data_IF_581382434121
#
_entry.id   IF_581382434121
#
_cell.length_a   1.000
_cell.length_b   1.000
_cell.length_c   1.000
_cell.angle_alpha   90.00
_cell.angle_beta   90.00
_cell.angle_gamma   90.00
#
_symmetry.space_group_name_H-M   'P 1'
#
loop_
_entity.id
_entity.type
_entity.pdbx_description
1 polymer ?
#
# COMPACT_ATOMS: atom_id res chain seq x y z
N UNK A 1 26.68 -24.81 -19.79
CA UNK A 1 25.50 -24.81 -18.07
C UNK A 1 24.84 -25.27 -18.05
N UNK A 2 24.72 -26.20 -17.12
CA UNK A 2 23.01 -27.19 -17.00
C UNK A 2 22.40 -26.15 -15.46
N UNK A 3 21.33 -25.57 -15.98
CA UNK A 3 20.25 -25.41 -15.11
C UNK A 3 20.09 -26.33 -13.61
N UNK A 4 20.06 -25.65 -12.50
CA UNK A 4 19.12 -26.90 -11.22
C UNK A 4 18.16 -27.13 -12.12
N UNK A 5 17.86 -28.31 -12.17
CA UNK A 5 16.38 -28.96 -11.98
C UNK A 5 16.27 -29.40 -10.09
N UNK A 6 15.30 -28.09 -10.09
CA UNK A 6 14.38 -27.72 -9.01
C UNK A 6 13.23 -28.70 -9.03
N UNK A 7 13.13 -29.70 -8.51
CA UNK A 7 11.59 -30.44 -8.27
C UNK A 7 10.58 -29.46 -7.77
N UNK A 8 9.54 -29.33 -8.11
CA UNK A 8 8.24 -28.22 -8.04
C UNK A 8 7.38 -29.99 -7.20
N UNK A 9 7.10 -29.86 -5.84
CA UNK A 9 6.10 -30.40 -5.10
C UNK A 9 4.96 -29.97 -6.09
N UNK A 10 4.06 -30.93 -6.28
CA UNK A 10 2.70 -30.47 -7.00
C UNK A 10 1.44 -29.57 -6.07
N UNK A 11 1.41 -28.94 -6.23
CA UNK A 11 -0.37 -27.66 -5.42
C UNK A 11 -1.17 -29.03 -4.99
N UNK A 12 -1.40 -28.66 -3.83
CA UNK A 12 -2.43 -29.72 -2.97
C UNK A 12 -3.94 -29.12 -3.93
N UNK A 13 -5.28 -30.22 -3.58
CA UNK A 13 -6.57 -29.24 -3.80
C UNK A 13 -6.74 -28.16 -2.89
N UNK A 14 -6.39 -28.00 -1.65
CA UNK A 14 -6.73 -26.69 -1.12
C UNK A 14 -6.07 -25.61 -1.30
N UNK A 15 -4.46 -25.95 -2.09
CA UNK A 15 -3.97 -24.39 -2.27
C UNK A 15 -4.26 -23.93 -3.54
N UNK A 16 -5.28 -25.06 -4.32
CA UNK A 16 -5.63 -24.65 -5.83
C UNK A 16 -6.98 -23.88 -5.30
N UNK A 17 -8.13 -24.28 -4.40
CA UNK A 17 -8.95 -23.84 -4.02
C UNK A 17 -8.69 -22.24 -3.74
N UNK A 18 -7.66 -22.26 -2.91
CA UNK A 18 -7.82 -20.94 -2.08
C UNK A 18 -6.91 -19.96 -3.37
N UNK A 19 -5.93 -20.04 -4.10
CA UNK A 19 -5.75 -19.66 -5.15
C UNK A 19 -6.98 -19.19 -6.08
N UNK A 20 -7.61 -19.95 -6.50
CA UNK A 20 -8.64 -19.60 -7.04
C UNK A 20 -9.76 -18.52 -6.32
N UNK A 21 -10.39 -18.63 -5.18
CA UNK A 21 -10.51 -18.03 -4.07
C UNK A 21 -9.96 -16.09 -4.74
N UNK A 22 -8.82 -16.37 -4.40
CA UNK A 22 -8.16 -15.06 -4.19
C UNK A 22 -7.90 -14.61 -5.87
N UNK A 23 -7.57 -15.61 -6.55
CA UNK A 23 -7.80 -14.92 -8.57
C UNK A 23 -9.47 -13.95 -8.57
N UNK A 24 -10.46 -15.01 -8.10
CA UNK A 24 -12.25 -13.86 -8.28
C UNK A 24 -12.01 -12.92 -7.49
N UNK A 25 -11.44 -12.76 -6.05
CA UNK A 25 -11.45 -11.24 -5.14
C UNK A 25 -10.42 -10.34 -6.05
N UNK A 26 -9.26 -10.66 -6.44
CA UNK A 26 -8.53 -9.60 -7.26
C UNK A 26 -9.27 -9.46 -8.55
N UNK A 27 -10.00 -10.03 -9.26
CA UNK A 27 -10.47 -9.84 -10.85
C UNK A 27 -11.51 -8.68 -10.39
N UNK A 28 -12.55 -9.08 -8.73
CA UNK A 28 -13.47 -8.23 -8.68
C UNK A 28 -12.65 -6.67 -8.35
N UNK A 29 -11.56 -6.48 -7.14
CA UNK A 29 -11.01 -5.32 -6.95
C UNK A 29 -10.82 -4.69 -8.33
N UNK A 30 -10.07 -4.86 -9.10
CA UNK A 30 -9.35 -4.57 -10.68
C UNK A 30 -11.06 -4.32 -11.34
N UNK A 31 -11.88 -4.89 -11.16
CA UNK A 31 -12.57 -4.33 -12.13
C UNK A 31 -13.70 -3.05 -11.43
N UNK A 32 -13.79 -3.14 -10.42
CA UNK A 32 -14.12 -2.13 -9.43
C UNK A 32 -13.46 -0.77 -9.40
N UNK A 33 -12.19 -0.53 -9.69
CA UNK A 33 -11.16 0.09 -9.51
C UNK A 33 -11.50 0.60 -11.45
N UNK A 34 -11.64 -0.15 -12.41
CA UNK A 34 -11.50 -0.31 -14.09
C UNK A 34 -13.10 1.23 -13.85
N UNK A 35 -13.55 0.21 -13.64
CA UNK A 35 -14.80 1.18 -13.11
C UNK A 35 -15.34 2.52 -12.62
N UNK A 36 -14.18 3.03 -11.37
CA UNK A 36 -14.08 4.26 -11.21
C UNK A 36 -13.43 4.83 -11.58
N UNK A 37 -13.27 4.99 -12.87
CA UNK A 37 -12.65 5.73 -13.64
C UNK A 37 -13.93 6.97 -14.21
N UNK A 38 -14.88 5.92 -14.10
CA UNK A 38 -16.16 6.51 -14.98
C UNK A 38 -17.01 7.66 -13.95
N UNK A 39 -16.67 9.02 -14.59
CA UNK A 39 -17.49 10.20 -13.77
C UNK A 39 -16.46 11.16 -13.07
N UNK A 40 -15.97 12.28 -13.35
CA UNK A 40 -15.42 13.01 -12.47
C UNK A 40 -16.55 13.54 -11.89
N UNK A 41 -16.80 13.12 -10.21
CA UNK A 41 -18.15 13.40 -9.98
C UNK A 41 -18.35 15.44 -9.42
N UNK A 42 -19.25 15.75 -9.98
CA UNK A 42 -19.93 17.27 -10.33
C UNK A 42 -19.36 17.88 -9.50
N UNK A 43 -18.45 18.90 -9.70
CA UNK A 43 -17.49 19.78 -8.52
C UNK A 43 -18.51 20.15 -8.05
N UNK A 44 -19.72 20.28 -6.74
CA UNK A 44 -20.83 20.56 -6.34
C UNK A 44 -21.14 19.29 -5.28
N UNK A 45 -20.19 18.37 -5.30
CA UNK A 45 -20.18 17.31 -3.77
C UNK A 45 -19.62 17.85 -2.90
N UNK A 46 -20.14 18.24 -1.65
CA UNK A 46 -19.74 18.82 -0.55
C UNK A 46 -18.60 18.10 -0.36
N UNK A 47 -17.11 18.82 -0.25
CA UNK A 47 -16.27 18.63 0.54
C UNK A 47 -16.80 17.47 2.09
N UNK A 48 -16.68 16.53 2.29
CA UNK A 48 -17.00 15.81 3.33
C UNK A 48 -16.28 16.15 4.47
N UNK A 49 -16.45 17.13 5.19
CA UNK A 49 -15.95 17.91 6.49
C UNK A 49 -15.74 16.81 7.15
N UNK A 50 -14.90 16.01 7.38
CA UNK A 50 -14.87 14.86 8.41
C UNK A 50 -13.59 15.64 9.33
N UNK A 51 -14.47 16.36 10.35
CA UNK A 51 -14.36 16.93 11.44
C UNK A 51 -13.68 16.05 12.55
N UNK A 52 -12.16 16.78 12.40
CA UNK A 52 -11.35 15.32 12.61
C UNK A 52 -11.25 15.47 13.80
N UNK A 53 -12.15 14.41 14.42
CA UNK A 53 -12.25 13.34 15.61
C UNK A 53 -11.24 12.90 15.47
N UNK A 54 -9.72 13.29 15.57
CA UNK A 54 -8.40 12.61 15.71
C UNK A 54 -8.88 11.91 16.97
N UNK A 55 -8.12 10.55 17.12
CA UNK A 55 -8.47 9.92 18.30
C UNK A 55 -7.45 10.70 18.95
N UNK A 56 -8.02 10.64 20.22
CA UNK A 56 -7.52 11.62 21.50
C UNK A 56 -6.53 10.80 21.98
N UNK A 57 -6.88 9.28 22.10
CA UNK A 57 -5.77 8.16 22.56
C UNK A 57 -4.64 8.23 22.24
N UNK A 58 -3.75 7.90 22.94
CA UNK A 58 -2.72 7.84 22.48
C UNK A 58 -2.02 6.61 21.77
N UNK A 59 -1.12 6.53 20.82
CA UNK A 59 -0.95 5.64 19.86
C UNK A 59 -0.10 4.10 20.56
N UNK A 60 -1.12 3.35 20.78
CA UNK A 60 -0.13 2.06 21.62
C UNK A 60 -0.27 1.07 20.63
N UNK A 61 1.19 0.13 21.01
CA UNK A 61 1.23 -0.75 20.08
C UNK A 61 0.32 -2.09 20.31
N UNK A 62 -0.63 -2.71 19.30
CA UNK A 62 -2.05 -3.60 19.71
C UNK A 62 -2.85 -2.96 18.49
N UNK A 63 -2.67 -1.39 18.58
CA UNK A 63 -4.20 -0.66 17.96
C UNK A 63 -4.13 -1.47 16.11
N UNK A 64 -5.55 -2.03 16.17
CA UNK A 64 -5.79 -1.59 14.65
C UNK A 64 -6.08 -0.21 14.45
N UNK A 65 -5.50 0.60 13.62
CA UNK A 65 -6.59 1.87 13.02
C UNK A 65 -6.31 2.16 11.43
N UNK A 66 -7.51 2.57 11.44
CA UNK A 66 -8.26 2.86 10.08
C UNK A 66 -7.32 4.08 9.51
N UNK A 67 -6.71 3.87 8.51
CA UNK A 67 -5.63 5.35 7.94
C UNK A 67 -6.45 6.48 7.34
N UNK A 68 -6.30 7.62 7.76
CA UNK A 68 -7.09 8.55 6.99
C UNK A 68 -6.73 8.70 6.01
N UNK A 69 -7.82 9.59 4.77
CA UNK A 69 -8.08 9.98 3.84
C UNK A 69 -6.94 10.44 3.03
N UNK A 70 -6.41 11.26 4.17
CA UNK A 70 -5.43 12.18 3.46
C UNK A 70 -3.93 11.29 3.39
N UNK A 71 -4.14 10.08 3.66
CA UNK A 71 -3.04 9.44 4.24
C UNK A 71 -3.09 8.03 2.64
N UNK A 72 -4.13 7.60 2.69
CA UNK A 72 -4.17 6.84 1.61
C UNK A 72 -5.44 7.23 0.97
N UNK A 73 -5.61 8.11 0.30
CA UNK A 73 -6.52 8.59 -0.48
C UNK A 73 -7.30 7.50 -1.54
N UNK A 74 -6.56 6.60 -2.13
CA UNK A 74 -7.30 5.60 -3.18
C UNK A 74 -8.02 4.45 -2.32
N UNK A 75 -8.06 4.13 -0.99
CA UNK A 75 -8.48 2.94 0.00
C UNK A 75 -8.96 3.13 0.98
N UNK A 76 -10.13 2.29 1.52
CA UNK A 76 -10.00 1.83 2.69
C UNK A 76 -8.76 1.31 3.72
N UNK A 77 -7.70 1.49 4.14
CA UNK A 77 -6.47 0.77 4.73
C UNK A 77 -6.59 1.00 6.21
N UNK A 78 -6.38 -0.33 6.94
CA UNK A 78 -5.82 -0.47 8.06
C UNK A 78 -4.59 -0.98 8.38
N UNK A 79 -4.11 -0.79 9.22
CA UNK A 79 -2.62 -1.13 9.75
C UNK A 79 -2.69 -1.66 11.47
N UNK A 80 -2.44 -2.37 11.83
CA UNK A 80 -1.49 -2.89 13.07
C UNK A 80 -0.40 -2.24 13.41
N UNK A 81 -0.69 -1.42 14.79
CA UNK A 81 0.21 -0.85 14.99
C UNK A 81 1.14 -1.86 15.88
N UNK A 82 2.70 -2.11 15.35
CA UNK A 82 3.46 -3.09 16.60
C UNK A 82 4.29 -2.61 17.51
N UNK A 83 5.23 -1.58 16.96
CA UNK A 83 6.39 -1.00 17.75
C UNK A 83 6.58 0.44 17.27
N UNK A 84 7.17 1.10 18.48
CA UNK A 84 7.98 2.39 18.35
C UNK A 84 8.98 2.05 17.59
N UNK A 85 9.25 2.76 16.21
CA UNK A 85 10.33 2.98 15.55
C UNK A 85 11.38 3.89 16.20
N UNK A 86 10.83 5.25 16.25
CA UNK A 86 11.62 6.31 17.15
C UNK A 86 10.82 7.25 18.00
N UNK A 87 10.81 8.35 17.95
CA UNK A 87 10.24 9.08 19.08
C UNK A 87 8.75 9.67 18.43
N UNK A 88 9.13 9.78 16.85
CA UNK A 88 8.14 10.35 16.07
C UNK A 88 7.62 9.29 15.36
N UNK A 89 8.03 8.53 14.85
CA UNK A 89 7.73 7.05 14.17
C UNK A 89 7.36 5.63 14.78
N UNK A 90 6.28 5.32 14.19
CA UNK A 90 5.76 3.74 14.36
C UNK A 90 5.95 2.55 13.31
N UNK A 91 6.61 1.50 13.62
CA UNK A 91 6.51 0.84 12.91
C UNK A 91 5.12 -0.32 12.83
N UNK A 92 4.39 -0.62 11.37
CA UNK A 92 3.17 -0.58 11.20
C UNK A 92 2.71 -2.02 10.41
N UNK A 93 2.33 -2.69 10.50
CA UNK A 93 1.72 -4.23 9.44
C UNK A 93 0.61 -3.21 8.71
N UNK A 94 0.95 -3.32 7.36
CA UNK A 94 -0.64 -2.96 7.01
C UNK A 94 -1.75 -4.57 6.56
N UNK A 95 -3.00 -4.28 6.74
CA UNK A 95 -3.66 -5.41 6.27
C UNK A 95 -3.92 -5.56 4.61
N UNK A 96 -4.21 -6.49 4.06
CA UNK A 96 -4.32 -6.69 2.57
C UNK A 96 -5.72 -5.95 2.27
N UNK A 97 -6.32 -5.85 0.98
CA UNK A 97 -7.71 -5.76 0.29
C UNK A 97 -7.80 -6.66 0.35
N UNK A 98 -7.15 -7.91 0.23
CA UNK A 98 -8.47 -9.26 -0.03
C UNK A 98 -8.22 -9.73 1.12
N UNK A 99 -9.58 -11.21 1.37
CA UNK A 99 -9.70 -12.13 2.27
C UNK A 99 -8.75 -13.12 2.27
N UNK A 100 -8.09 -13.66 1.28
CA UNK A 100 -7.34 -14.42 1.01
C UNK A 100 -5.56 -14.15 1.23
N UNK A 101 -5.14 -15.06 1.94
CA UNK A 101 -3.73 -14.71 1.72
C UNK A 101 -2.83 -14.96 0.17
N UNK A 102 -2.14 -14.03 -0.41
CA UNK A 102 -1.92 -14.43 -2.05
C UNK A 102 -0.86 -15.02 -1.54
N UNK A 103 0.45 -14.83 -0.64
CA UNK A 103 1.44 -15.33 -0.38
C UNK A 103 2.20 -16.06 0.66
N UNK A 104 2.88 -16.57 0.49
CA UNK A 104 3.63 -17.26 2.26
C UNK A 104 3.87 -16.74 3.07
N UNK A 105 4.55 -15.03 2.68
CA UNK A 105 4.75 -14.47 3.67
C UNK A 105 3.68 -12.82 4.23
N UNK A 106 2.11 -13.60 4.01
CA UNK A 106 1.12 -13.18 4.22
C UNK A 106 0.09 -13.98 5.87
N UNK A 107 0.24 -13.30 6.44
CA UNK A 107 -1.30 -14.40 7.22
C UNK A 107 -2.62 -14.23 7.73
N UNK A 108 -3.07 -15.15 7.61
CA UNK A 108 -4.82 -15.04 7.74
C UNK A 108 -5.34 -14.87 9.50
N UNK A 109 -6.09 -13.76 9.60
CA UNK A 109 -6.63 -13.92 10.61
C UNK A 109 -7.90 -14.32 10.92
N UNK A 110 -7.99 -14.10 12.35
CA UNK A 110 -9.30 -14.76 12.49
C UNK A 110 -10.59 -14.16 12.46
N UNK A 111 -10.28 -12.53 11.77
CA UNK A 111 -11.10 -11.39 12.09
C UNK A 111 -12.60 -11.44 10.82
N UNK A 112 -13.58 -11.35 10.81
CA UNK A 112 -14.85 -11.13 9.89
C UNK A 112 -14.83 -10.19 8.83
N UNK A 113 -14.52 -9.24 9.18
CA UNK A 113 -14.38 -8.21 8.07
C UNK A 113 -12.89 -8.48 7.08
N UNK A 114 -13.34 -8.39 5.88
CA UNK A 114 -12.65 -8.82 4.94
C UNK A 114 -11.25 -7.59 4.77
N UNK A 115 -11.03 -6.76 4.81
CA UNK A 115 -10.11 -5.46 5.15
C UNK A 115 -9.02 -5.56 6.43
N UNK A 116 -9.69 -6.93 7.19
CA UNK A 116 -8.87 -7.08 8.21
C UNK A 116 -8.67 -8.69 8.36
N UNK A 117 -8.74 -9.43 7.18
CA UNK A 117 -8.86 -10.75 7.51
C UNK A 117 -7.07 -11.12 7.10
N UNK A 118 -6.89 -10.66 6.22
CA UNK A 118 -5.02 -11.05 5.58
C UNK A 118 -3.85 -9.53 6.70
N UNK A 119 -3.29 -10.18 7.12
CA UNK A 119 -2.18 -9.11 7.46
C UNK A 119 -0.47 -9.41 6.68
N UNK A 120 0.13 -8.22 6.28
CA UNK A 120 0.63 -8.54 5.32
C UNK A 120 2.24 -8.19 5.92
N UNK A 121 3.00 -8.52 7.00
CA UNK A 121 4.29 -8.68 7.29
C UNK A 121 5.14 -8.42 6.33
N UNK A 122 5.66 -8.71 4.99
CA UNK A 122 6.88 -8.79 4.08
C UNK A 122 6.31 -7.31 3.83
N UNK A 123 5.14 -6.55 3.62
CA UNK A 123 5.04 -4.79 3.70
C UNK A 123 5.12 -4.16 4.87
N UNK A 124 5.28 -4.03 5.93
CA UNK A 124 5.38 -3.33 7.10
C UNK A 124 5.84 -1.86 6.72
N UNK A 125 5.87 -0.64 7.33
CA UNK A 125 6.44 0.22 7.31
C UNK A 125 6.47 1.09 8.02
N UNK A 126 6.70 2.33 7.78
CA UNK A 126 7.20 3.23 9.04
C UNK A 126 5.81 4.49 9.03
N UNK A 127 5.21 4.82 9.85
CA UNK A 127 4.34 6.16 10.03
C UNK A 127 4.42 6.83 11.10
N UNK A 128 4.49 8.22 10.90
CA UNK A 128 5.14 9.44 11.95
C UNK A 128 3.61 8.87 13.09
N UNK A 129 4.18 9.79 13.88
CA UNK A 129 2.80 9.64 15.25
C UNK A 129 2.15 11.03 14.70
N UNK A 130 2.56 12.06 13.89
CA UNK A 130 1.25 12.89 13.72
C UNK A 130 0.63 12.16 12.74
N UNK A 131 1.23 11.28 11.39
CA UNK A 131 -0.22 10.63 10.82
C UNK A 131 -0.84 9.33 11.52
N UNK A 132 -0.16 8.84 12.55
CA UNK A 132 -1.16 7.60 13.10
C UNK A 132 -1.88 8.08 14.11
N UNK A 133 -1.46 9.91 14.47
CA UNK A 133 -3.05 10.06 15.51
C UNK A 133 -4.20 11.15 14.48
N UNK A 134 -4.10 10.67 13.49
CA UNK A 134 -4.93 11.50 12.67
C UNK A 134 -5.83 10.11 11.73
N UNK A 135 -5.18 8.77 11.90
CA UNK A 135 -6.07 7.67 11.83
C UNK A 135 -7.06 7.78 12.77
N UNK A 136 -7.72 6.53 12.79
CA UNK A 136 -9.09 6.08 13.77
C UNK A 136 -8.30 4.84 14.27
N UNK A 137 -8.96 4.48 15.83
CA UNK A 137 -8.89 3.18 16.22
C UNK A 137 -9.78 2.46 15.56
N UNK A 138 -9.92 1.41 15.11
CA UNK A 138 -10.96 0.36 14.56
C UNK A 138 -11.03 -0.76 15.74
N UNK A 139 -9.72 -0.89 15.79
CA UNK A 139 -10.12 -2.27 17.24
C UNK A 139 -8.71 -2.09 17.49
N UNK A 140 -8.05 -3.49 18.03
CA UNK A 140 -7.26 -4.26 19.07
C UNK A 140 -6.66 -5.47 18.60
N UNK A 141 -5.37 -6.02 18.21
CA UNK A 141 -4.78 -6.94 18.19
C UNK A 141 -4.78 -7.74 19.37
N UNK A 142 -5.67 -9.00 19.40
CA UNK A 142 -6.07 -10.32 20.22
C UNK A 142 -4.51 -10.45 21.05
N UNK A 143 -3.84 -11.16 22.02
CA UNK A 143 -2.71 -11.29 22.58
C UNK A 143 -1.95 -12.63 21.63
N UNK A 144 -3.23 -13.73 20.98
CA UNK A 144 -2.63 -14.37 19.85
C UNK A 144 -1.18 -13.70 18.55
N UNK A 145 -2.60 -13.08 18.11
CA UNK A 145 -2.02 -12.02 17.22
C UNK A 145 -0.78 -11.14 17.19
N UNK A 146 -0.81 -10.36 18.13
CA UNK A 146 0.67 -10.17 18.82
C UNK A 146 2.33 -11.15 19.34
N UNK A 147 1.79 -12.00 19.56
CA UNK A 147 2.94 -12.83 19.82
C UNK A 147 2.98 -13.71 18.57
N UNK A 148 2.42 -13.53 17.56
CA UNK A 148 2.60 -14.27 16.19
C UNK A 148 3.62 -12.71 14.96
N UNK A 149 3.01 -11.44 15.44
CA UNK A 149 3.48 -10.74 14.97
C UNK A 149 5.15 -10.08 15.51
N UNK A 150 5.19 -10.54 16.93
CA UNK A 150 6.44 -10.17 17.89
C UNK A 150 7.55 -11.28 17.11
N UNK A 151 6.87 -12.61 16.63
CA UNK A 151 7.77 -13.52 15.88
C UNK A 151 7.82 -13.05 14.39
N UNK A 152 7.08 -12.95 13.46
CA UNK A 152 7.07 -12.26 12.23
C UNK A 152 8.28 -11.21 12.20
N UNK A 153 7.95 -10.15 13.06
CA UNK A 153 9.41 -9.01 12.97
C UNK A 153 10.74 -9.33 13.08
N UNK A 154 10.71 -10.19 13.81
CA UNK A 154 12.54 -11.00 14.47
C UNK A 154 12.97 -11.33 13.40
N UNK A 155 11.77 -12.21 12.26
CA UNK A 155 12.61 -13.00 11.00
C UNK A 155 12.99 -11.56 9.98
N UNK A 156 14.06 -11.61 9.55
CA UNK A 156 14.83 -10.74 8.62
C UNK A 156 14.43 -11.16 7.69
N UNK A 157 13.49 -11.10 6.76
CA UNK A 157 13.34 -11.78 5.77
C UNK A 157 13.30 -12.95 5.50
N UNK A 158 13.27 -14.21 6.94
CA UNK A 158 13.12 -15.21 6.78
C UNK A 158 11.26 -15.62 6.70
N UNK A 159 10.78 -17.11 6.23
CA UNK A 159 9.32 -16.83 6.12
C UNK A 159 9.22 -17.30 8.21
N UNK A 160 8.44 -16.40 8.35
CA UNK A 160 7.71 -16.94 9.66
C UNK A 160 6.93 -17.49 9.44
N UNK A 161 7.34 -19.14 10.77
CA UNK A 161 7.19 -20.47 10.98
C UNK A 161 5.34 -20.05 11.00
N UNK A 162 4.71 -19.83 10.09
CA UNK A 162 3.12 -19.58 10.42
C UNK A 162 2.64 -21.21 9.95
N UNK A 163 1.60 -21.32 10.57
CA UNK A 163 1.06 -23.16 9.67
C UNK A 163 0.38 -22.77 8.31
N UNK A 164 0.33 -23.95 7.69
CA UNK A 164 0.30 -23.71 6.06
C UNK A 164 -0.54 -23.11 5.59
N UNK A 165 -2.15 -23.05 6.77
CA UNK A 165 -3.22 -22.86 6.34
C UNK A 165 -3.65 -21.72 6.81
N UNK A 166 -2.74 -21.11 7.20
CA UNK A 166 -2.58 -19.43 7.58
C UNK A 166 -1.87 -18.86 6.42
N UNK A 167 -1.12 -19.28 5.69
CA UNK A 167 -0.42 -18.10 4.79
C UNK A 167 -0.60 -19.09 3.28
N UNK A 168 -0.46 -18.31 2.43
CA UNK A 168 -0.55 -17.60 0.89
C UNK A 168 0.13 -19.36 0.21
N UNK A 169 -0.37 -19.45 -0.66
CA UNK A 169 0.23 -21.04 -1.57
C UNK A 169 1.45 -20.05 -1.92
N UNK A 170 2.35 -21.39 -1.89
CA UNK A 170 3.84 -20.74 -2.52
C UNK A 170 3.88 -19.99 -4.01
N UNK A 171 4.19 -19.15 -4.45
CA UNK A 171 4.76 -18.13 -5.77
C UNK A 171 5.49 -18.85 -6.47
N UNK A 172 4.94 -19.44 -7.28
CA UNK A 172 6.07 -20.57 -8.49
C UNK A 172 5.96 -20.17 -9.67
N UNK A 173 4.74 -19.35 -10.42
CA UNK A 173 4.95 -19.06 -11.51
C UNK A 173 6.01 -17.81 -11.80
N UNK A 174 6.62 -17.44 -12.94
CA UNK A 174 7.05 -15.95 -13.13
C UNK A 174 5.79 -15.58 -13.59
N UNK A 175 4.67 -15.46 -14.21
CA UNK A 175 3.80 -14.94 -15.03
C UNK A 175 2.46 -14.68 -13.59
N UNK A 176 2.54 -15.47 -12.50
CA UNK A 176 1.46 -15.49 -11.72
C UNK A 176 0.94 -14.03 -11.09
N UNK A 177 -0.24 -13.58 -11.51
CA UNK A 177 -1.27 -12.21 -11.13
C UNK A 177 -0.33 -11.74 -9.67
N UNK A 178 -0.20 -12.54 -8.44
CA UNK A 178 0.11 -12.31 -7.47
C UNK A 178 1.12 -11.17 -7.44
N UNK A 179 2.14 -11.32 -8.06
CA UNK A 179 3.29 -10.32 -8.65
C UNK A 179 2.84 -8.85 -9.08
N UNK A 180 1.69 -8.93 -9.88
CA UNK A 180 1.34 -7.52 -9.84
C UNK A 180 0.70 -7.01 -8.34
N UNK A 181 -0.14 -8.27 -7.56
CA UNK A 181 -0.44 -7.27 -6.52
C UNK A 181 0.55 -7.00 -5.40
N UNK A 182 1.36 -7.85 -5.24
CA UNK A 182 2.62 -7.54 -4.56
C UNK A 182 3.09 -6.36 -5.08
N UNK A 183 3.39 -5.95 -6.14
CA UNK A 183 4.19 -4.46 -6.85
C UNK A 183 3.07 -3.82 -6.32
N UNK A 184 1.65 -3.69 -6.81
CA UNK A 184 0.96 -2.64 -5.64
C UNK A 184 0.74 -2.38 -4.65
N UNK A 185 0.68 -3.61 -3.64
CA UNK A 185 1.26 -3.17 -2.10
C UNK A 185 2.42 -2.75 -1.78
N UNK A 186 3.49 -2.90 -2.24
CA UNK A 186 4.60 -2.38 -2.37
C UNK A 186 4.83 -0.78 -2.97
N UNK A 187 3.75 -0.39 -3.86
CA UNK A 187 3.97 0.96 -4.48
C UNK A 187 3.03 1.80 -3.16
N UNK A 188 2.11 1.09 -2.69
CA UNK A 188 1.28 1.58 -1.64
C UNK A 188 2.31 2.37 -0.34
N UNK A 189 3.49 1.26 0.10
CA UNK A 189 4.85 1.20 1.23
C UNK A 189 5.46 2.47 0.87
N UNK A 190 6.02 2.37 -0.43
CA UNK A 190 6.60 3.27 -1.04
C UNK A 190 5.63 5.11 -0.82
N UNK A 191 4.77 5.25 -1.34
CA UNK A 191 4.21 6.62 -1.13
C UNK A 191 3.98 6.82 0.52
N UNK A 192 3.46 6.35 1.11
CA UNK A 192 3.59 5.93 2.49
C UNK A 192 4.87 7.04 3.44
N UNK A 193 5.96 5.84 2.73
CA UNK A 193 7.48 6.05 3.38
C UNK A 193 8.09 7.37 2.74
N UNK A 194 7.99 7.72 1.44
CA UNK A 194 7.88 8.88 0.61
C UNK A 194 7.48 10.16 1.31
N UNK A 195 6.16 9.73 1.80
CA UNK A 195 6.07 11.30 2.34
C UNK A 195 6.17 11.37 3.63
N UNK A 196 6.70 10.50 4.45
CA UNK A 196 7.17 10.49 6.03
C UNK A 196 8.82 11.32 5.40
N UNK A 197 9.40 10.60 4.43
CA UNK A 197 10.74 11.62 4.39
C UNK A 197 10.20 13.32 4.01
N UNK A 198 10.54 13.75 4.73
CA UNK A 198 10.44 15.47 4.69
C UNK A 198 9.67 16.09 3.60
N UNK A 199 9.16 16.87 3.41
CA UNK A 199 8.56 17.56 1.98
C UNK A 199 9.68 18.15 1.69
N UNK A 200 10.81 18.03 0.71
CA UNK A 200 11.89 18.79 -0.19
C UNK A 200 11.18 19.86 0.02
N UNK A 201 11.46 20.90 0.82
CA UNK A 201 10.99 22.48 0.86
C UNK A 201 12.10 22.74 -0.40
N UNK A 202 11.06 22.85 -1.91
CA UNK A 202 12.00 23.19 -2.69
C UNK A 202 11.99 24.85 -2.30
N UNK A 203 13.23 25.46 -2.25
CA UNK A 203 13.73 26.83 -2.02
C UNK A 203 12.88 27.09 -3.18
N UNK A 204 11.95 27.75 -2.95
CA UNK A 204 11.11 29.01 -3.86
C UNK A 204 12.11 30.22 -4.60
N UNK A 205 13.35 30.29 -3.81
CA UNK A 205 14.08 31.41 -4.25
C UNK A 205 15.10 30.65 -5.17
N UNK A 206 15.16 29.79 -5.20
CA UNK A 206 15.65 29.28 -6.44
C UNK A 206 15.42 29.61 -8.08
N UNK A 207 16.35 30.91 -8.36
CA UNK A 207 15.75 30.67 -9.72
C UNK A 207 15.63 29.42 -10.70
N UNK A 208 14.32 29.37 -11.15
CA UNK A 208 14.52 28.55 -12.17
C UNK A 208 15.85 28.15 -13.54
N UNK A 209 15.93 29.12 -13.83
CA UNK A 209 17.17 29.47 -14.42
C UNK A 209 18.45 28.76 -14.05
N UNK A 210 18.84 28.50 -12.57
CA UNK A 210 19.93 27.98 -12.28
C UNK A 210 19.85 26.44 -11.97
N UNK A 211 18.42 25.65 -11.69
CA UNK A 211 18.62 24.48 -11.84
C UNK A 211 19.31 23.56 -12.40
N UNK A 212 20.59 22.84 -12.56
CA UNK A 212 21.09 21.84 -13.28
C UNK A 212 20.51 20.98 -13.85
N UNK A 213 20.49 20.81 -15.40
CA UNK A 213 19.22 19.54 -15.58
C UNK A 213 20.27 18.03 -15.51
N UNK A 214 18.94 17.31 -15.18
CA UNK A 214 19.30 15.82 -14.91
C UNK A 214 19.37 15.15 -16.03
N UNK A 215 20.54 15.17 -16.48
CA UNK A 215 20.91 14.41 -17.77
C UNK A 215 20.44 14.04 -18.77
N UNK A 216 19.51 15.02 -19.74
CA UNK A 216 19.17 14.80 -20.86
C UNK A 216 19.49 16.34 -21.21
N UNK A 217 19.63 15.58 -23.01
CA UNK A 217 20.20 16.90 -23.85
C UNK A 217 19.47 17.32 -25.09
N UNK A 218 17.68 17.15 -24.73
CA UNK A 218 16.96 17.88 -25.90
C UNK A 218 15.72 18.26 -24.63
N UNK A 219 15.71 19.56 -25.37
CA UNK A 219 14.67 20.43 -25.10
C UNK A 219 14.06 21.30 -23.90
N UNK A 220 14.08 22.69 -23.92
CA UNK A 220 13.37 22.64 -22.18
C UNK A 220 11.96 22.12 -21.75
N UNK A 221 11.61 21.86 -20.71
CA UNK A 221 10.29 21.77 -20.45
C UNK A 221 9.43 22.93 -20.25
N UNK A 222 8.20 23.14 -20.92
CA UNK A 222 7.80 24.32 -20.85
C UNK A 222 8.11 25.69 -21.52
N UNK A 223 8.02 25.52 -23.05
CA UNK A 223 7.65 26.82 -23.74
C UNK A 223 7.28 26.79 -25.18
N UNK A 224 5.91 26.03 -25.64
CA UNK A 224 5.45 26.61 -26.88
C UNK A 224 5.34 27.92 -26.86
N UNK A 225 5.55 28.31 -27.09
CA UNK A 225 4.86 30.00 -27.42
C UNK A 225 3.96 29.60 -28.69
N UNK A 226 2.76 29.96 -28.16
CA UNK A 226 1.04 29.86 -28.98
C UNK A 226 1.56 30.43 -29.98
N UNK A 227 2.00 30.31 -31.26
CA UNK A 227 2.12 30.94 -32.27
C UNK A 227 0.18 31.62 -32.50
N UNK A 228 0.79 33.17 -32.60
CA UNK A 228 -0.42 33.66 -32.87
C UNK A 228 -1.40 33.30 -34.17
N UNK A 229 -2.41 33.25 -34.59
CA UNK A 229 -3.30 32.97 -36.10
C UNK A 229 -2.57 33.64 -36.90
N UNK A 230 -2.40 33.41 -37.76
CA UNK A 230 -2.58 34.14 -39.10
C UNK A 230 -3.53 35.52 -39.28
N UNK A 231 -3.10 36.18 -38.95
CA UNK A 231 -3.79 37.96 -39.49
C UNK A 231 -4.63 37.74 -40.79
N UNK A 232 -5.72 38.05 -41.23
CA UNK A 232 -6.31 37.83 -42.48
C UNK A 232 -5.93 38.61 -43.85
N UNK A 233 -5.81 37.74 -44.57
CA UNK A 233 -6.20 38.62 -45.78
C UNK A 233 -6.91 40.00 -46.28
N UNK A 234 -6.80 41.25 -46.60
CA UNK A 234 -7.56 42.07 -46.92
C UNK A 234 -7.74 41.95 -48.36
N UNK A 235 -9.31 41.96 -49.00
CA UNK A 235 -9.65 42.02 -50.06
C UNK A 235 -9.73 43.67 -50.08
#
# INVERSE_FOLDING_TARGET
>A
MTLPSITRLPATPTDRQRLADWIAEWTLLLATESNGELETPPATRPSLQLHVLSDAAPIQTGDIRLLHPEIEPTALRYVAVVAPHSATAWTVLPFGLLSEPATPDEIRTDRTPPPLRVLCPWNRLQITTAHLQRCWLADQLTPEEAMWLGSALSMHGEHAPHPPERTGPALRHPLDPRHDYRAREAAFRQRLTATVASPLRYDTTINPSALLKAAEDRAPYGTAERKPPPEGEPS
#
